data_IF_250097477233
#
_entry.id   IF_250097477233
#
_cell.length_a   1.000
_cell.length_b   1.000
_cell.length_c   1.000
_cell.angle_alpha   90.00
_cell.angle_beta   90.00
_cell.angle_gamma   90.00
#
_symmetry.space_group_name_H-M   'P 1'
#
loop_
_entity.id
_entity.type
_entity.pdbx_description
1 polymer ?
#
# COMPACT_ATOMS: atom_id res chain seq x y z
N UNK A 1 -9.70 4.27 -14.81
CA UNK A 1 -10.88 3.32 -14.59
C UNK A 1 -12.05 3.85 -13.61
N UNK A 2 -13.27 3.52 -14.09
CA UNK A 2 -14.44 3.81 -13.39
C UNK A 2 -14.06 3.40 -11.96
N UNK A 3 -13.82 2.53 -11.71
CA UNK A 3 -13.46 1.75 -10.26
C UNK A 3 -12.55 2.73 -9.56
N UNK A 4 -11.56 2.79 -10.03
CA UNK A 4 -10.84 3.94 -8.80
C UNK A 4 -11.41 5.25 -8.27
N UNK A 5 -12.25 5.87 -9.41
CA UNK A 5 -13.04 7.02 -8.74
C UNK A 5 -14.64 6.79 -7.97
N UNK A 6 -14.95 5.76 -7.57
CA UNK A 6 -16.13 5.03 -6.91
C UNK A 6 -15.44 4.70 -5.60
N UNK A 7 -14.30 3.86 -5.71
CA UNK A 7 -13.28 3.65 -4.56
C UNK A 7 -13.42 5.11 -3.78
N UNK A 8 -12.48 5.66 -4.20
CA UNK A 8 -12.55 6.96 -3.58
C UNK A 8 -13.23 7.98 -2.35
N UNK A 9 -14.10 7.79 -3.41
CA UNK A 9 -15.76 8.18 -3.23
C UNK A 9 -16.58 7.49 -1.51
N UNK A 10 -16.25 6.15 -1.87
CA UNK A 10 -16.74 4.97 -0.95
C UNK A 10 -15.92 5.27 0.23
N UNK A 11 -14.60 5.22 -0.05
CA UNK A 11 -14.01 5.61 1.21
C UNK A 11 -13.69 7.00 1.98
N UNK A 12 -13.60 7.73 1.17
CA UNK A 12 -14.06 9.28 2.24
C UNK A 12 -14.90 9.60 2.56
N UNK A 13 -16.10 9.04 2.21
CA UNK A 13 -17.45 9.35 2.58
C UNK A 13 -17.86 7.78 4.20
N UNK A 14 -16.73 6.96 4.05
CA UNK A 14 -16.94 6.36 5.60
C UNK A 14 -17.10 4.60 5.08
N UNK A 15 -17.47 4.79 4.21
CA UNK A 15 -18.70 3.38 3.25
C UNK A 15 -17.80 2.56 3.19
N UNK A 16 -16.69 1.83 4.16
CA UNK A 16 -15.47 1.01 4.02
C UNK A 16 -16.23 -0.65 3.61
N UNK A 17 -17.31 -0.74 3.89
CA UNK A 17 -17.72 -2.41 3.19
C UNK A 17 -18.15 -1.94 2.00
N UNK A 18 -18.33 -1.07 1.59
CA UNK A 18 -18.86 -0.86 0.18
C UNK A 18 -18.06 -0.94 -0.40
N UNK A 19 -16.83 -0.13 -0.08
CA UNK A 19 -15.05 -0.56 -0.56
C UNK A 19 -14.61 -1.61 -0.78
N UNK A 20 -14.90 -2.36 -0.12
CA UNK A 20 -13.95 -3.77 0.52
C UNK A 20 -14.83 -4.61 -0.45
N UNK A 21 -16.44 -4.72 -0.83
CA UNK A 21 -17.02 -5.33 -1.56
C UNK A 21 -17.49 -4.90 -3.51
N UNK A 22 -16.47 -3.77 -3.51
CA UNK A 22 -16.45 -3.11 -5.03
C UNK A 22 -15.10 -3.91 -5.01
N UNK A 23 -13.90 -3.77 -4.57
CA UNK A 23 -12.95 -4.42 -4.82
C UNK A 23 -12.92 -5.83 -5.09
N UNK A 24 -13.42 -6.60 -3.90
CA UNK A 24 -13.52 -8.32 -4.14
C UNK A 24 -14.35 -8.48 -5.51
N UNK A 25 -15.44 -7.58 -5.76
CA UNK A 25 -15.93 -7.69 -7.09
C UNK A 25 -15.31 -7.60 -8.25
N UNK A 26 -14.15 -6.42 -8.36
CA UNK A 26 -13.18 -6.57 -9.39
C UNK A 26 -12.05 -7.53 -9.18
N UNK A 27 -11.82 -8.08 -8.23
CA UNK A 27 -11.16 -9.48 -8.30
C UNK A 27 -11.43 -11.05 -9.05
N UNK A 28 -12.82 -11.10 -8.59
CA UNK A 28 -13.36 -12.04 -9.21
C UNK A 28 -13.64 -11.89 -11.01
N UNK A 29 -13.85 -10.71 -10.88
CA UNK A 29 -13.78 -9.76 -12.74
C UNK A 29 -12.62 -9.89 -13.41
N UNK A 30 -11.73 -10.00 -12.61
CA UNK A 30 -10.04 -10.67 -13.14
C UNK A 30 -9.97 -8.58 -13.01
N UNK A 31 -10.64 -7.85 -12.64
CA UNK A 31 -9.92 -6.58 -13.55
C UNK A 31 -9.05 -5.71 -12.70
N UNK A 32 -7.47 -5.59 -13.30
CA UNK A 32 -6.73 -4.62 -12.83
C UNK A 32 -6.54 -5.03 -11.24
N UNK A 33 -5.98 -6.45 -11.45
CA UNK A 33 -5.54 -7.57 -9.90
C UNK A 33 -4.50 -6.76 -8.93
N UNK A 34 -3.74 -6.80 -9.37
CA UNK A 34 -2.94 -6.02 -8.43
C UNK A 34 -3.26 -4.64 -8.02
N UNK A 35 -3.65 -3.41 -8.86
CA UNK A 35 -4.06 -2.81 -8.10
C UNK A 35 -5.39 -2.41 -6.74
N UNK A 36 -6.24 -3.58 -7.61
CA UNK A 36 -7.01 -4.03 -6.81
C UNK A 36 -6.92 -4.15 -5.53
N UNK A 37 -5.85 -5.50 -5.58
CA UNK A 37 -4.97 -6.24 -4.20
C UNK A 37 -4.56 -5.24 -3.09
N UNK A 38 -3.68 -4.40 -4.05
CA UNK A 38 -3.38 -3.62 -3.01
C UNK A 38 -4.39 -2.26 -2.10
N UNK A 39 -5.58 -2.11 -2.68
CA UNK A 39 -6.40 -1.15 -2.28
C UNK A 39 -7.11 -2.17 -1.58
N UNK A 40 -7.19 -3.26 -1.63
CA UNK A 40 -8.26 -4.05 -1.03
C UNK A 40 -7.05 -4.50 0.68
N UNK A 41 -5.94 -4.55 0.43
CA UNK A 41 -5.58 -4.68 1.66
C UNK A 41 -5.32 -3.43 2.42
N UNK A 42 -5.12 -1.80 2.12
CA UNK A 42 -5.23 -0.88 2.83
C UNK A 42 -6.77 -0.83 2.83
N UNK A 43 -7.92 -0.59 2.47
CA UNK A 43 -8.99 -0.94 3.07
C UNK A 43 -9.35 -1.14 3.94
N UNK A 44 -8.70 -2.99 4.36
CA UNK A 44 -9.39 -3.44 5.35
C UNK A 44 -8.42 -3.11 6.44
N UNK A 45 -6.91 -2.92 6.37
CA UNK A 45 -6.23 -2.58 7.28
C UNK A 45 -6.66 -1.07 8.62
N UNK A 46 -7.26 -0.46 6.90
CA UNK A 46 -7.35 1.27 7.44
C UNK A 46 -8.42 0.88 8.10
N UNK A 47 -9.54 0.32 8.26
CA UNK A 47 -10.64 0.02 8.98
C UNK A 47 -10.48 -0.52 9.92
N UNK A 48 -9.92 -1.67 10.22
CA UNK A 48 -9.36 -2.30 11.01
C UNK A 48 -8.57 -1.74 12.40
N UNK A 49 -8.04 -0.81 12.02
CA UNK A 49 -6.94 0.17 12.66
C UNK A 49 -7.71 1.88 12.88
N UNK A 50 -7.91 2.06 12.15
CA UNK A 50 -8.60 4.04 12.08
C UNK A 50 -9.74 4.20 12.46
N UNK A 51 -10.56 3.10 12.31
CA UNK A 51 -12.08 3.21 11.96
C UNK A 51 -12.79 2.61 13.66
N UNK A 52 -13.66 3.11 14.32
CA UNK A 52 -14.11 2.49 15.41
C UNK A 52 -15.55 1.48 15.23
N UNK A 53 -14.99 0.52 15.22
CA UNK A 53 -16.13 -1.17 15.00
C UNK A 53 -15.86 -1.75 16.26
N UNK A 54 -16.88 -2.30 16.20
CA UNK A 54 -17.18 -3.35 17.03
C UNK A 54 -16.04 -5.15 17.23
N UNK A 55 -15.25 -5.02 17.93
CA UNK A 55 -14.52 -6.57 18.27
C UNK A 55 -15.40 -7.38 17.47
N UNK A 56 -16.40 -7.65 17.30
CA UNK A 56 -16.93 -8.61 16.14
C UNK A 56 -16.26 -8.47 14.98
N UNK A 57 -16.89 -7.17 14.27
CA UNK A 57 -16.88 -6.89 13.02
C UNK A 57 -15.09 -6.76 12.57
N UNK A 58 -14.56 -6.40 13.74
CA UNK A 58 -13.26 -6.35 13.30
C UNK A 58 -12.69 -8.01 13.44
N UNK A 59 -12.85 -8.70 13.81
CA UNK A 59 -12.47 -10.08 13.80
C UNK A 59 -13.14 -10.52 12.64
N UNK A 60 -14.34 -10.37 11.93
CA UNK A 60 -14.87 -10.88 10.50
C UNK A 60 -13.31 -10.41 9.66
N UNK A 61 -13.56 -8.77 9.36
CA UNK A 61 -12.32 -8.02 8.43
C UNK A 61 -10.95 -8.93 8.64
N UNK A 62 -10.74 -9.00 10.07
CA UNK A 62 -9.16 -9.50 10.29
C UNK A 62 -9.22 -11.07 9.47
N UNK A 63 -10.27 -11.76 9.55
CA UNK A 63 -10.40 -13.19 8.86
C UNK A 63 -10.39 -13.18 8.07
N UNK A 64 -11.23 -12.43 7.37
CA UNK A 64 -11.20 -12.20 5.74
C UNK A 64 -10.14 -11.48 5.26
N UNK A 65 -9.39 -10.63 5.54
CA UNK A 65 -8.09 -10.06 5.09
C UNK A 65 -6.99 -11.33 5.04
N UNK A 66 -7.20 -12.05 5.85
CA UNK A 66 -5.82 -13.08 6.41
C UNK A 66 -6.35 -14.11 5.45
N UNK A 67 -7.06 -14.45 4.76
CA UNK A 67 -7.91 -15.62 3.66
C UNK A 67 -7.21 -14.46 2.51
N UNK A 68 -7.64 -13.85 2.19
CA UNK A 68 -7.70 -13.26 1.11
C UNK A 68 -6.04 -12.89 0.70
N UNK A 69 -5.42 -12.21 1.82
CA UNK A 69 -3.64 -12.20 1.62
C UNK A 69 -2.80 -13.55 1.09
N UNK A 70 -3.01 -14.51 2.00
CA UNK A 70 -2.41 -15.66 1.94
C UNK A 70 -3.12 -16.27 0.59
N UNK A 71 -4.07 -16.46 -0.17
CA UNK A 71 -3.93 -16.22 -1.59
C UNK A 71 -2.89 -15.41 -2.52
N UNK A 72 -2.50 -14.20 -1.89
CA UNK A 72 -1.21 -13.50 -3.18
C UNK A 72 -0.34 -13.82 -2.78
N UNK A 73 -0.10 -13.87 -1.14
CA UNK A 73 1.36 -14.31 -1.03
C UNK A 73 2.08 -15.25 -1.51
N UNK A 74 1.50 -16.50 -1.98
CA UNK A 74 1.61 -17.86 -1.88
C UNK A 74 1.95 -17.92 -4.22
N UNK A 75 1.34 -16.59 -4.39
CA UNK A 75 1.12 -16.62 -5.76
C UNK A 75 2.66 -16.12 -6.26
N UNK A 76 3.69 -17.18 -7.02
CA UNK A 76 4.71 -16.72 -7.89
C UNK A 76 4.64 -15.52 -8.67
N UNK A 77 3.58 -15.16 -9.06
CA UNK A 77 3.62 -14.12 -10.12
C UNK A 77 3.69 -12.38 -8.92
N UNK A 78 3.03 -12.59 -8.12
CA UNK A 78 3.15 -11.43 -7.04
C UNK A 78 4.02 -11.49 -6.05
N UNK A 79 4.79 -13.07 -5.71
CA UNK A 79 6.00 -12.54 -4.30
C UNK A 79 7.37 -12.21 -5.58
N UNK A 80 7.34 -11.55 -7.31
CA UNK A 80 7.96 -11.34 -7.79
C UNK A 80 8.00 -10.06 -8.13
N UNK A 81 6.79 -9.55 -8.05
CA UNK A 81 6.19 -8.46 -8.50
C UNK A 81 6.98 -7.20 -7.63
N UNK A 82 7.57 -6.45 -8.41
CA UNK A 82 7.74 -5.73 -7.18
C UNK A 82 7.27 -4.53 -7.01
N UNK A 83 6.33 -4.25 -7.95
CA UNK A 83 5.50 -3.25 -7.38
C UNK A 83 3.94 -3.51 -6.23
N UNK A 84 3.59 -4.88 -5.97
CA UNK A 84 3.30 -5.46 -5.45
C UNK A 84 3.88 -5.47 -4.02
N UNK A 85 5.11 -6.01 -4.04
CA UNK A 85 6.04 -5.97 -2.61
C UNK A 85 6.22 -4.74 -2.19
N UNK A 86 6.50 -3.72 -2.85
CA UNK A 86 6.79 -2.50 -2.44
C UNK A 86 5.21 -1.89 -1.16
N UNK A 87 4.39 -1.97 -2.37
CA UNK A 87 3.18 -1.42 -1.84
C UNK A 87 2.37 -1.73 -0.32
N UNK A 88 2.57 -3.60 -0.38
CA UNK A 88 2.35 -4.84 0.25
C UNK A 88 3.16 -3.93 1.47
N UNK A 89 4.41 -4.17 1.58
CA UNK A 89 4.89 -3.48 2.21
C UNK A 89 4.75 -2.08 3.37
N UNK A 90 4.82 -1.27 2.55
CA UNK A 90 4.17 0.22 2.55
C UNK A 90 2.72 0.12 3.35
N UNK A 91 2.06 -0.58 2.93
CA UNK A 91 0.95 -0.95 3.73
C UNK A 91 1.02 -1.15 4.92
N UNK A 92 1.75 -2.40 4.95
CA UNK A 92 1.88 -3.31 6.28
C UNK A 92 2.77 -2.25 7.36
N UNK A 93 3.96 -1.52 7.31
CA UNK A 93 4.77 -1.40 7.86
C UNK A 93 3.87 -0.04 8.34
N UNK A 94 2.57 0.48 7.55
CA UNK A 94 1.85 1.66 8.18
C UNK A 94 1.01 1.50 8.89
N UNK A 95 0.23 0.10 9.11
CA UNK A 95 -0.71 0.07 9.65
C UNK A 95 -0.43 -1.03 11.12
N UNK A 96 0.79 -2.04 11.00
CA UNK A 96 1.37 -2.92 11.46
C UNK A 96 1.24 -4.32 10.24
N UNK A 97 2.36 -4.90 10.26
CA UNK A 97 2.37 -5.77 9.84
C UNK A 97 2.22 -7.21 10.00
N UNK A 98 1.48 -7.43 11.81
CA UNK A 98 1.53 -8.49 12.44
C UNK A 98 -0.14 -8.67 12.02
N UNK A 99 -1.11 -7.79 11.61
CA UNK A 99 -2.35 -8.34 11.24
C UNK A 99 -2.40 -9.00 9.54
N UNK A 100 -1.31 -8.76 8.95
CA UNK A 100 -1.18 -9.81 7.46
C UNK A 100 -0.03 -11.09 8.14
N UNK A 101 0.09 -11.35 9.04
CA UNK A 101 0.95 -12.27 10.02
C UNK A 101 1.84 -12.81 9.39
N UNK A 102 2.58 -11.29 9.20
CA UNK A 102 4.10 -10.27 8.60
C UNK A 102 5.21 -10.62 10.18
N UNK A 103 6.56 -10.19 9.85
CA UNK A 103 6.97 -9.91 10.79
C UNK A 103 8.24 -8.41 10.31
N UNK A 104 8.27 -7.66 11.08
CA UNK A 104 9.25 -6.18 10.32
C UNK A 104 10.49 -7.37 9.52
N UNK A 105 10.93 -8.39 9.90
CA UNK A 105 11.86 -9.24 8.67
C UNK A 105 11.23 -9.55 7.06
N UNK A 106 9.96 -9.71 7.42
CA UNK A 106 9.45 -9.91 6.28
C UNK A 106 9.11 -8.42 5.88
N UNK A 107 8.85 -7.52 6.20
CA UNK A 107 8.73 -6.16 5.69
C UNK A 107 9.83 -5.67 4.56
N UNK A 108 10.87 -6.03 5.36
CA UNK A 108 12.72 -5.61 5.30
C UNK A 108 12.56 -6.51 4.01
N UNK A 109 12.62 -7.49 3.94
CA UNK A 109 12.93 -8.40 2.67
C UNK A 109 12.38 -8.10 1.22
N UNK A 110 10.50 -7.63 1.85
CA UNK A 110 10.12 -6.97 0.61
C UNK A 110 10.26 -5.65 -0.01
N UNK A 111 10.52 -4.80 0.86
CA UNK A 111 11.66 -3.97 0.47
C UNK A 111 12.74 -4.01 -0.15
N UNK A 112 13.43 -4.95 0.41
CA UNK A 112 14.50 -5.26 -0.05
C UNK A 112 14.91 -5.70 -1.18
N UNK A 113 13.34 -6.74 -1.56
CA UNK A 113 13.70 -7.61 -3.09
C UNK A 113 12.79 -6.40 -4.09
N UNK A 114 12.04 -5.58 -3.61
CA UNK A 114 11.52 -4.71 -4.58
C UNK A 114 12.44 -3.85 -5.47
N UNK A 115 13.21 -3.32 -4.09
CA UNK A 115 14.95 -2.53 -4.43
C UNK A 115 15.94 -3.59 -5.48
N UNK A 116 15.60 -4.86 -5.07
CA UNK A 116 17.10 -5.20 -5.86
C UNK A 116 16.35 -6.02 -7.36
N UNK A 117 15.15 -6.07 -7.96
CA UNK A 117 14.72 -5.98 -9.11
C UNK A 117 14.40 -4.98 -10.08
N UNK A 118 14.43 -3.58 -9.14
CA UNK A 118 14.55 -2.60 -9.57
C UNK A 118 14.85 -1.26 -8.89
N UNK A 119 16.75 -1.19 -8.83
CA UNK A 119 17.69 -0.37 -8.19
C UNK A 119 17.63 0.57 -8.61
N UNK A 120 17.25 1.63 -9.26
CA UNK A 120 16.87 2.79 -9.89
C UNK A 120 15.34 3.49 -10.13
N UNK A 121 14.29 2.91 -9.20
CA UNK A 121 13.54 2.82 -8.86
C UNK A 121 13.10 3.77 -7.70
N UNK A 122 12.88 4.75 -7.54
CA UNK A 122 13.41 6.00 -6.24
C UNK A 122 11.86 5.63 -4.92
N UNK A 123 11.12 5.27 -5.38
CA UNK A 123 9.86 4.62 -4.70
C UNK A 123 10.82 3.89 -4.12
N UNK A 124 11.33 2.42 -4.65
CA UNK A 124 11.91 1.07 -3.76
C UNK A 124 13.45 1.54 -3.13
N UNK A 125 13.71 2.86 -3.88
CA UNK A 125 15.05 3.11 -2.96
C UNK A 125 14.63 4.12 -1.58
N UNK A 126 13.20 4.78 -1.34
CA UNK A 126 12.95 5.19 -0.67
C UNK A 126 12.34 4.65 0.65
N UNK A 127 11.78 3.57 0.08
CA UNK A 127 10.83 2.41 1.09
C UNK A 127 12.05 1.74 1.65
N UNK A 128 13.36 1.18 0.74
CA UNK A 128 14.18 0.07 1.37
C UNK A 128 15.16 0.55 2.11
N UNK A 129 15.44 2.67 2.16
CA UNK A 129 15.97 3.10 2.86
C UNK A 129 16.33 3.19 4.03
N UNK A 130 14.85 3.08 5.22
CA UNK A 130 15.43 3.22 6.78
C UNK A 130 16.20 1.66 7.18
N UNK A 131 16.35 0.61 6.30
CA UNK A 131 16.95 -0.43 6.39
C UNK A 131 18.51 -0.58 6.19
N UNK A 132 19.23 0.68 5.37
CA UNK A 132 20.28 1.05 5.03
C UNK A 132 21.05 1.96 6.30
N UNK A 133 22.35 1.03 6.73
CA UNK A 133 23.13 1.15 7.63
C UNK A 133 23.71 2.80 8.11
N UNK A 134 22.93 4.02 7.00
CA UNK A 134 23.46 5.67 6.79
C UNK A 134 22.07 6.42 7.93
N UNK A 135 22.30 7.46 7.38
CA UNK A 135 21.75 8.47 7.90
C UNK A 135 20.21 9.05 7.09
N UNK A 136 19.81 7.80 7.15
CA UNK A 136 18.19 7.11 6.44
C UNK A 136 17.08 8.37 6.51
N UNK A 137 16.89 9.21 7.28
CA UNK A 137 16.41 10.04 7.52
C UNK A 137 16.39 11.26 6.54
N UNK A 138 17.74 11.58 6.25
CA UNK A 138 18.10 12.49 5.27
C UNK A 138 18.12 12.15 3.84
N UNK A 139 17.90 10.78 3.59
CA UNK A 139 17.96 10.29 2.28
C UNK A 139 16.59 10.22 2.00
N UNK A 140 15.69 9.87 2.92
CA UNK A 140 14.58 9.29 2.54
C UNK A 140 14.28 10.68 2.17
N UNK A 141 13.97 11.85 3.01
CA UNK A 141 13.46 13.46 2.86
C UNK A 141 13.97 13.54 1.37
N UNK A 142 15.37 13.59 1.16
CA UNK A 142 15.65 13.45 -0.54
C UNK A 142 15.32 13.08 -1.54
N UNK A 143 14.77 11.43 -1.69
CA UNK A 143 13.98 10.60 -2.19
C UNK A 143 12.44 11.11 -2.39
N UNK A 144 12.08 11.66 -1.01
CA UNK A 144 10.49 11.88 -1.17
C UNK A 144 10.73 13.26 -2.31
N UNK A 145 11.51 13.98 -1.86
CA UNK A 145 11.88 15.35 -2.73
C UNK A 145 11.67 15.15 -4.48
N UNK A 146 12.77 14.36 -4.59
CA UNK A 146 13.09 14.14 -6.23
C UNK A 146 11.82 13.03 -7.09
N UNK A 147 10.70 12.44 -5.89
CA UNK A 147 9.65 11.68 -6.36
C UNK A 147 8.45 12.69 -6.97
N UNK A 148 8.04 13.52 -5.63
CA UNK A 148 7.34 14.43 -6.01
C UNK A 148 6.97 15.25 -6.82
N UNK A 149 8.76 16.05 -6.95
CA UNK A 149 8.96 17.01 -8.02
C UNK A 149 8.72 16.46 -9.31
N UNK A 150 8.90 15.17 -9.76
CA UNK A 150 8.50 14.13 -10.67
C UNK A 150 7.44 13.78 -11.30
N UNK A 151 6.94 14.28 -12.42
CA UNK A 151 5.42 14.19 -12.79
C UNK A 151 4.94 12.52 -13.45
N UNK A 152 5.95 12.01 -13.39
CA UNK A 152 5.72 10.93 -13.93
C UNK A 152 5.50 9.64 -12.77
N UNK A 153 6.64 9.93 -12.00
CA UNK A 153 6.02 9.37 -10.35
C UNK A 153 4.60 9.99 -9.71
N UNK A 154 4.32 11.14 -9.95
CA UNK A 154 3.35 12.29 -9.23
C UNK A 154 1.81 11.08 -10.03
N UNK A 155 1.99 11.20 -11.55
CA UNK A 155 1.24 10.02 -12.52
C UNK A 155 0.55 8.81 -11.60
N UNK A 156 1.89 7.96 -12.00
CA UNK A 156 1.79 6.61 -11.48
C UNK A 156 1.16 6.68 -10.22
N UNK A 157 2.03 7.27 -9.38
CA UNK A 157 0.93 6.76 -7.55
C UNK A 157 -0.09 7.51 -7.63
N UNK A 158 -0.90 8.28 -8.35
CA UNK A 158 -2.49 8.99 -8.78
C UNK A 158 -3.13 7.58 -8.59
N UNK A 159 -2.82 6.91 -10.17
CA UNK A 159 -2.74 5.50 -10.58
C UNK A 159 -3.50 4.52 -9.50
N UNK A 160 -3.20 4.76 -8.22
CA UNK A 160 -2.73 3.32 -7.50
C UNK A 160 -4.43 4.04 -6.53
N UNK A 161 -5.06 4.38 -7.16
CA UNK A 161 -6.40 5.01 -6.02
C UNK A 161 -5.87 5.22 -4.71
N UNK A 162 -6.79 4.67 -3.55
CA UNK A 162 -6.43 5.55 -2.26
C UNK A 162 -5.37 5.08 -1.59
N UNK A 163 -4.56 3.72 -1.76
CA UNK A 163 -3.53 3.76 -1.50
C UNK A 163 -2.42 4.74 -2.36
N UNK A 164 -2.55 5.32 -3.00
CA UNK A 164 -1.54 6.12 -4.14
C UNK A 164 -1.93 7.32 -3.44
N UNK A 165 -2.63 8.03 -3.35
CA UNK A 165 -3.22 9.05 -2.45
C UNK A 165 -2.51 9.18 -1.10
N UNK A 166 -2.81 8.19 -0.06
CA UNK A 166 -2.11 8.20 1.22
C UNK A 166 -0.74 8.00 1.11
N UNK A 167 -0.38 7.50 0.06
CA UNK A 167 0.89 7.05 0.12
C UNK A 167 1.82 8.54 -0.35
N UNK A 168 1.50 9.51 -1.61
CA UNK A 168 1.70 10.88 -1.71
C UNK A 168 1.75 11.73 -0.80
N UNK A 169 0.36 11.64 0.43
CA UNK A 169 0.66 12.42 1.18
C UNK A 169 1.98 12.29 2.30
N UNK A 170 2.23 11.06 2.31
CA UNK A 170 3.02 10.77 3.30
C UNK A 170 4.33 11.48 2.96
N UNK A 171 4.97 11.02 1.56
CA UNK A 171 5.89 11.74 0.37
C UNK A 171 5.62 13.11 0.95
N UNK A 172 4.65 13.73 0.42
CA UNK A 172 4.71 15.13 0.58
C UNK A 172 5.08 15.85 1.94
N UNK A 173 4.35 15.08 3.11
CA UNK A 173 5.09 15.33 4.46
C UNK A 173 6.39 14.95 4.66
N UNK A 174 6.74 14.07 4.06
CA UNK A 174 8.68 13.73 4.48
C UNK A 174 9.49 14.74 3.80
N UNK A 175 8.80 14.90 2.37
CA UNK A 175 9.59 16.48 1.65
C UNK A 175 9.59 17.75 2.14
N UNK A 176 8.45 17.97 3.25
CA UNK A 176 7.79 19.36 4.26
C UNK A 176 7.26 20.27 3.10
N UNK A 177 6.38 19.40 2.25
CA UNK A 177 5.50 20.33 1.16
C UNK A 177 4.01 20.33 2.22
N UNK A 178 3.69 21.03 2.08
CA UNK A 178 1.84 21.33 2.73
C UNK A 178 1.19 20.61 2.02
N UNK A 179 1.36 20.68 0.23
CA UNK A 179 0.40 19.91 -0.43
C UNK A 179 0.97 19.85 -1.74
N UNK A 180 0.65 19.55 -2.86
CA UNK A 180 0.68 19.11 -4.57
C UNK A 180 -1.23 19.47 -4.69
#
# INVERSE_FOLDING_TARGET
MEWRKKIKDYFKNGNYAYSIALLKRNILEKNDLLDTFINLIYVYLYSIVETDMSKETKQVYLKDLNSTFKIFIEDEEYINDPEFLFYTAYIASSFGEFYLDLTCNDIEQMFEKSFQIDSLNLLYIWGYSPYLNVDYAKMRKEHAIKIVSNNKYLENIKEKAIVGDNLLATLCFEAGINSI
#
